data_IF_732819256831
#
_entry.id   IF_732819256831
#
_cell.length_a   1.000
_cell.length_b   1.000
_cell.length_c   1.000
_cell.angle_alpha   90.00
_cell.angle_beta   90.00
_cell.angle_gamma   90.00
#
_symmetry.space_group_name_H-M   'P 1'
#
loop_
_entity.id
_entity.type
_entity.pdbx_description
1 polymer ?
#
# COMPACT_ATOMS: atom_id res chain seq x y z
N UNK A 1 33.13 53.50 -32.24
CA UNK A 1 33.06 54.58 -32.61
C UNK A 1 32.30 53.75 -33.85
N UNK A 2 31.30 54.73 -34.70
CA UNK A 2 30.46 54.08 -36.29
C UNK A 2 29.15 52.85 -35.65
N UNK A 3 27.95 53.68 -35.57
CA UNK A 3 26.33 53.28 -36.01
C UNK A 3 26.19 53.44 -37.42
N UNK A 4 25.77 52.62 -37.85
CA UNK A 4 24.87 52.48 -38.97
C UNK A 4 23.96 51.35 -38.76
N UNK A 5 22.38 51.19 -38.48
CA UNK A 5 21.13 51.86 -39.10
C UNK A 5 20.58 50.90 -39.98
N UNK A 6 19.21 50.04 -38.89
CA UNK A 6 17.97 49.45 -39.42
C UNK A 6 17.58 49.35 -40.89
N UNK A 7 16.93 48.03 -41.13
CA UNK A 7 15.97 48.01 -41.49
C UNK A 7 15.27 46.46 -41.35
N UNK A 8 14.33 46.49 -41.13
CA UNK A 8 12.85 46.08 -40.96
C UNK A 8 12.41 45.08 -42.21
N UNK A 9 11.55 44.22 -42.03
CA UNK A 9 10.33 44.03 -41.99
C UNK A 9 10.06 42.46 -42.45
N UNK A 10 9.66 41.06 -42.43
CA UNK A 10 8.61 40.37 -42.74
C UNK A 10 8.69 39.78 -43.63
N UNK A 11 8.51 38.02 -43.78
CA UNK A 11 7.99 37.72 -44.36
C UNK A 11 7.80 36.01 -44.14
N UNK A 12 6.73 35.45 -44.33
CA UNK A 12 5.82 34.61 -45.05
C UNK A 12 6.03 33.38 -44.34
N UNK A 13 4.81 32.90 -43.76
CA UNK A 13 3.47 32.41 -44.63
C UNK A 13 4.02 30.49 -44.73
N UNK A 14 2.65 30.33 -44.06
CA UNK A 14 2.19 28.85 -44.89
C UNK A 14 3.34 27.74 -44.79
N UNK A 15 2.69 26.13 -43.99
CA UNK A 15 2.88 25.04 -44.68
C UNK A 15 1.46 24.11 -44.08
N UNK A 16 0.67 23.87 -45.04
CA UNK A 16 -0.22 23.23 -44.72
C UNK A 16 -0.20 21.19 -44.63
N UNK A 17 -0.28 20.51 -44.15
CA UNK A 17 -0.86 19.11 -44.69
C UNK A 17 -2.03 18.19 -43.81
N UNK A 18 -2.65 17.83 -44.53
CA UNK A 18 -4.18 17.19 -44.42
C UNK A 18 -3.78 15.96 -44.63
N UNK A 19 -4.90 15.16 -44.33
CA UNK A 19 -5.02 13.63 -44.66
C UNK A 19 -5.10 12.73 -43.29
N UNK A 20 -6.04 11.46 -42.87
CA UNK A 20 -6.99 11.34 -44.01
C UNK A 20 -8.53 10.57 -42.69
N UNK A 21 -9.62 10.59 -43.29
CA UNK A 21 -10.61 9.72 -43.08
C UNK A 21 -10.81 8.33 -43.16
N UNK A 22 -11.43 7.41 -41.94
CA UNK A 22 -12.18 6.41 -42.89
C UNK A 22 -13.30 6.15 -42.56
N UNK A 23 -14.45 6.02 -43.13
CA UNK A 23 -16.01 5.67 -42.76
C UNK A 23 -16.13 4.60 -43.85
N UNK A 24 -16.59 3.47 -43.81
CA UNK A 24 -17.88 2.66 -43.93
C UNK A 24 -18.37 2.38 -43.01
N UNK A 25 -19.53 2.34 -43.11
CA UNK A 25 -21.26 1.49 -43.47
C UNK A 25 -21.30 0.41 -43.27
N UNK A 26 -22.94 -0.04 -42.67
CA UNK A 26 -23.59 0.52 -42.93
C UNK A 26 -24.87 -0.34 -42.26
N UNK A 27 -25.98 -0.02 -41.76
CA UNK A 27 -27.36 -0.36 -41.47
C UNK A 27 -27.84 -1.90 -41.45
N UNK A 28 -28.78 -2.59 -40.94
CA UNK A 28 -30.05 -3.45 -40.99
C UNK A 28 -30.51 -3.58 -39.72
N UNK A 29 -31.40 -2.77 -39.40
CA UNK A 29 -33.34 -2.80 -39.45
C UNK A 29 -33.33 -3.90 -38.05
N UNK A 30 -35.22 -3.54 -37.60
CA UNK A 30 -35.83 -3.70 -36.43
C UNK A 30 -36.07 -5.35 -36.28
N UNK A 31 -36.11 -5.47 -34.72
CA UNK A 31 -37.00 -6.22 -35.23
C UNK A 31 -37.49 -6.19 -33.68
N UNK A 32 -38.90 -5.26 -33.41
CA UNK A 32 -40.07 -5.36 -32.59
C UNK A 32 -40.36 -6.86 -32.19
N UNK A 33 -39.96 -7.27 -31.34
CA UNK A 33 -40.57 -8.45 -30.70
C UNK A 33 -41.12 -7.79 -29.01
N UNK A 34 -42.55 -7.09 -28.97
CA UNK A 34 -43.25 -7.10 -28.01
C UNK A 34 -43.64 -8.58 -26.92
N UNK A 35 -42.81 -8.67 -26.15
CA UNK A 35 -43.01 -9.77 -25.41
C UNK A 35 -42.93 -8.62 -23.15
N UNK A 36 -44.27 -7.80 -23.16
CA UNK A 36 -44.02 -7.54 -21.89
C UNK A 36 -43.88 -9.15 -20.96
N UNK A 37 -43.48 -8.89 -20.04
CA UNK A 37 -43.21 -9.71 -18.94
C UNK A 37 -43.09 -8.61 -17.94
N UNK A 38 -43.94 -8.90 -16.74
CA UNK A 38 -44.09 -7.75 -15.24
C UNK A 38 -43.09 -7.89 -14.20
N UNK A 39 -42.94 -7.13 -13.83
CA UNK A 39 -42.27 -7.15 -12.41
C UNK A 39 -40.98 -6.90 -12.95
N UNK A 40 -40.37 -5.98 -13.66
CA UNK A 40 -39.03 -5.53 -13.07
C UNK A 40 -39.26 -4.83 -11.57
N UNK A 41 -38.89 -5.30 -10.99
CA UNK A 41 -38.52 -4.98 -9.65
C UNK A 41 -37.38 -4.07 -10.00
N UNK A 42 -37.85 -2.35 -9.65
CA UNK A 42 -37.07 -1.06 -9.47
C UNK A 42 -36.03 -1.37 -8.37
N UNK A 43 -35.01 -1.63 -8.93
CA UNK A 43 -33.60 -1.52 -8.98
C UNK A 43 -33.48 -0.10 -7.69
N UNK A 44 -33.95 -0.01 -6.70
CA UNK A 44 -34.48 1.29 -5.94
C UNK A 44 -32.68 1.95 -6.16
N UNK A 45 -32.07 2.63 -7.06
CA UNK A 45 -30.87 3.67 -7.65
C UNK A 45 -30.95 4.33 -5.97
N UNK A 46 -29.53 3.38 -4.97
CA UNK A 46 -29.74 4.27 -3.36
C UNK A 46 -29.10 5.81 -3.78
N UNK A 47 -30.12 6.91 -3.93
CA UNK A 47 -29.56 8.12 -4.01
C UNK A 47 -29.17 8.83 -3.06
N UNK A 48 -28.96 7.82 -2.15
CA UNK A 48 -27.61 8.56 -0.74
C UNK A 48 -26.31 8.46 -0.80
N UNK A 49 -26.10 7.44 -2.18
CA UNK A 49 -24.43 7.14 -2.30
C UNK A 49 -23.57 8.31 -3.76
N UNK A 50 -24.69 9.26 -3.69
CA UNK A 50 -23.98 10.22 -4.81
C UNK A 50 -23.33 11.23 -4.42
N UNK A 51 -22.84 11.72 -5.18
CA UNK A 51 -21.75 12.75 -4.78
C UNK A 51 -22.37 13.89 -5.02
N UNK A 52 -21.67 15.11 -4.29
CA UNK A 52 -22.31 16.61 -4.46
C UNK A 52 -21.79 17.06 -5.81
N UNK A 53 -22.03 17.79 -6.50
CA UNK A 53 -21.72 18.52 -7.92
C UNK A 53 -20.57 19.48 -7.49
N UNK A 54 -19.54 19.80 -8.24
CA UNK A 54 -18.48 20.68 -7.93
C UNK A 54 -19.25 21.79 -7.92
N UNK A 55 -20.75 22.64 -8.14
CA UNK A 55 -21.14 23.90 -8.20
C UNK A 55 -21.32 23.75 -6.41
N UNK A 56 -21.46 22.79 -5.96
CA UNK A 56 -22.49 22.67 -4.37
C UNK A 56 -21.00 23.10 -3.57
N UNK A 57 -19.73 22.20 -4.11
CA UNK A 57 -18.62 22.54 -3.53
C UNK A 57 -17.86 24.14 -3.43
N UNK A 58 -18.24 24.52 -4.43
CA UNK A 58 -17.88 25.86 -4.46
C UNK A 58 -18.75 26.79 -4.52
N UNK A 59 -20.33 26.44 -4.11
CA UNK A 59 -21.13 27.33 -3.11
C UNK A 59 -20.65 27.44 -1.78
N UNK A 60 -20.46 26.01 -1.43
CA UNK A 60 -19.94 26.09 -0.12
C UNK A 60 -18.82 26.79 0.29
N UNK A 61 -17.43 26.95 -0.46
CA UNK A 61 -16.17 27.46 -0.06
C UNK A 61 -16.40 28.93 -0.67
N UNK A 62 -17.55 29.50 -1.29
CA UNK A 62 -17.90 31.27 -1.59
C UNK A 62 -18.71 31.51 -0.61
N UNK A 63 -19.47 30.63 0.27
CA UNK A 63 -20.19 31.13 1.23
C UNK A 63 -19.26 32.23 2.31
N UNK A 64 -19.68 33.69 2.83
CA UNK A 64 -18.96 34.35 3.24
C UNK A 64 -19.25 34.22 4.80
N UNK A 65 -17.90 33.64 5.34
CA UNK A 65 -17.90 33.27 6.66
C UNK A 65 -17.21 34.68 7.57
N UNK A 66 -18.00 34.95 8.87
CA UNK A 66 -17.18 35.61 9.93
C UNK A 66 -15.89 35.11 10.23
N UNK A 67 -14.98 35.91 10.63
CA UNK A 67 -13.67 35.61 11.05
C UNK A 67 -13.86 35.02 12.70
N UNK A 68 -13.56 34.08 13.11
CA UNK A 68 -13.93 33.74 14.55
C UNK A 68 -12.45 34.85 15.63
N UNK A 69 -12.91 35.07 16.58
CA UNK A 69 -11.93 35.85 17.45
C UNK A 69 -11.63 35.36 19.08
N UNK A 70 -11.02 34.86 18.67
CA UNK A 70 -10.59 33.62 20.17
C UNK A 70 -10.39 34.59 21.51
N UNK A 71 -10.79 36.34 21.10
CA UNK A 71 -10.16 37.07 22.31
C UNK A 71 -10.78 38.59 21.94
N UNK A 72 -12.25 38.88 21.67
CA UNK A 72 -12.90 39.86 21.57
C UNK A 72 -12.46 41.12 22.56
N UNK A 73 -12.17 42.21 21.65
CA UNK A 73 -11.42 43.34 22.35
C UNK A 73 -12.57 44.13 23.62
N UNK A 74 -13.68 43.70 23.73
CA UNK A 74 -14.88 44.11 24.35
C UNK A 74 -15.58 44.09 25.31
N UNK A 75 -15.61 42.40 26.05
CA UNK A 75 -16.55 42.21 26.73
C UNK A 75 -15.64 41.25 28.03
N UNK A 76 -14.52 42.15 29.38
CA UNK A 76 -14.20 41.95 30.65
C UNK A 76 -13.10 42.95 31.21
N UNK A 77 -13.96 43.68 31.95
CA UNK A 77 -13.23 44.23 33.09
C UNK A 77 -12.57 43.02 34.31
N UNK A 78 -12.54 42.52 33.84
CA UNK A 78 -11.51 41.11 34.94
C UNK A 78 -11.12 40.09 33.75
N UNK A 79 -9.77 40.35 33.95
CA UNK A 79 -8.70 39.71 32.45
C UNK A 79 -9.44 38.45 32.14
N UNK A 80 -10.05 38.43 30.80
CA UNK A 80 -9.98 37.36 29.98
C UNK A 80 -8.79 36.06 30.15
N UNK A 81 -9.58 35.26 30.86
CA UNK A 81 -8.38 33.80 31.15
C UNK A 81 -8.59 33.38 29.60
N UNK A 82 -6.79 33.65 29.15
CA UNK A 82 -6.48 33.38 27.90
C UNK A 82 -7.19 31.75 27.31
N UNK A 83 -7.82 31.62 26.76
CA UNK A 83 -8.39 30.66 26.27
C UNK A 83 -7.72 29.18 25.95
N UNK A 84 -7.61 27.91 26.80
CA UNK A 84 -6.43 27.15 26.22
C UNK A 84 -6.57 26.84 24.68
N UNK A 85 -5.22 26.47 24.10
CA UNK A 85 -5.97 25.90 22.73
C UNK A 85 -6.72 24.90 21.96
N UNK A 86 -6.91 24.03 22.91
CA UNK A 86 -8.30 23.01 22.90
C UNK A 86 -9.62 23.88 22.97
N UNK A 87 -9.50 24.79 23.91
CA UNK A 87 -11.05 25.54 24.03
C UNK A 87 -10.94 26.56 22.54
N UNK A 88 -9.67 27.11 22.57
CA UNK A 88 -9.98 28.03 21.47
C UNK A 88 -10.67 27.09 20.26
N UNK A 89 -9.67 25.77 19.66
CA UNK A 89 -10.62 24.78 18.67
C UNK A 89 -12.07 24.14 17.99
N UNK A 90 -12.37 23.93 19.98
CA UNK A 90 -13.87 23.96 19.96
C UNK A 90 -15.11 25.02 19.70
N UNK A 91 -14.18 26.15 20.19
CA UNK A 91 -15.16 27.32 20.06
C UNK A 91 -14.92 27.69 18.72
N UNK A 92 -14.44 27.44 17.99
CA UNK A 92 -13.85 27.96 16.55
C UNK A 92 -14.85 27.30 15.68
N UNK A 93 -14.91 25.96 16.03
CA UNK A 93 -15.65 25.01 15.37
C UNK A 93 -17.17 24.87 15.74
N UNK A 94 -17.64 25.34 16.51
CA UNK A 94 -19.00 25.83 17.29
C UNK A 94 -19.23 27.36 16.33
N UNK A 95 -18.47 27.96 16.02
CA UNK A 95 -18.98 29.69 15.71
C UNK A 95 -18.96 29.32 14.38
N UNK A 96 -18.19 27.97 13.61
CA UNK A 96 -18.46 28.29 11.87
C UNK A 96 -19.33 27.37 11.95
N UNK A 97 -19.88 26.09 12.58
CA UNK A 97 -21.27 25.36 12.27
C UNK A 97 -22.47 26.18 12.36
N UNK A 98 -22.49 26.98 14.08
CA UNK A 98 -23.67 27.88 13.77
C UNK A 98 -23.77 28.68 12.57
N UNK A 99 -22.88 29.30 11.70
CA UNK A 99 -23.31 30.03 10.79
C UNK A 99 -23.27 29.35 9.46
N UNK A 100 -23.38 28.41 9.50
CA UNK A 100 -23.32 27.18 8.50
C UNK A 100 -24.37 26.52 8.72
N UNK A 101 -25.74 26.90 9.95
CA UNK A 101 -27.13 26.02 9.61
C UNK A 101 -27.74 25.84 8.28
N UNK A 102 -27.98 26.52 7.54
CA UNK A 102 -28.56 26.78 6.59
C UNK A 102 -28.08 26.34 5.23
N UNK A 103 -26.94 25.90 5.28
CA UNK A 103 -26.03 25.63 4.26
C UNK A 103 -26.00 23.62 3.99
N UNK A 104 -26.61 23.20 2.97
CA UNK A 104 -26.56 21.79 2.75
C UNK A 104 -25.06 21.12 2.93
N UNK A 105 -25.20 20.02 3.47
CA UNK A 105 -24.17 19.34 3.42
C UNK A 105 -23.51 18.59 1.56
N UNK A 106 -22.40 18.68 1.79
CA UNK A 106 -21.94 18.60 0.26
C UNK A 106 -20.77 17.20 0.67
N UNK A 107 -21.29 16.39 -0.20
CA UNK A 107 -20.30 15.21 -0.16
C UNK A 107 -19.26 14.97 -1.24
N UNK A 108 -18.21 15.09 -1.04
CA UNK A 108 -17.05 15.08 -2.01
C UNK A 108 -16.63 13.48 -1.88
N UNK A 109 -15.23 13.05 -2.86
CA UNK A 109 -14.74 11.75 -2.72
C UNK A 109 -13.52 12.08 -1.17
N UNK A 110 -13.26 11.20 -0.65
CA UNK A 110 -11.73 11.52 -0.47
C UNK A 110 -10.87 11.50 -0.69
N UNK A 111 -10.10 11.15 -1.62
CA UNK A 111 -8.98 11.27 -2.63
C UNK A 111 -9.01 12.55 -2.91
N UNK A 112 -10.16 13.23 -3.39
CA UNK A 112 -10.17 15.34 -3.12
C UNK A 112 -9.69 15.52 -2.44
N UNK A 113 -10.21 15.17 -0.98
CA UNK A 113 -9.90 16.03 0.30
C UNK A 113 -8.24 15.76 0.31
N UNK A 114 -8.05 14.45 0.42
CA UNK A 114 -6.64 14.24 0.20
C UNK A 114 -5.38 14.83 -0.47
N UNK A 115 -6.00 15.14 -1.54
CA UNK A 115 -5.73 16.13 -2.50
C UNK A 115 -5.36 17.47 -2.61
N UNK A 116 -6.22 17.70 -0.82
CA UNK A 116 -6.09 19.55 -0.76
C UNK A 116 -4.78 19.78 -0.01
N UNK A 117 -4.48 20.94 -0.48
CA UNK A 117 -3.01 21.66 0.95
C UNK A 117 -3.09 23.12 0.91
N UNK A 118 -2.67 23.84 2.10
CA UNK A 118 -2.30 24.92 1.92
C UNK A 118 -3.94 25.90 2.33
N UNK A 119 -3.81 26.70 1.79
CA UNK A 119 -5.38 28.30 1.99
C UNK A 119 -6.40 26.98 1.63
N UNK A 120 -7.14 26.38 0.46
CA UNK A 120 -7.83 25.53 0.02
C UNK A 120 -7.87 24.41 1.53
N UNK A 121 -7.63 23.75 1.97
CA UNK A 121 -7.54 22.74 3.23
C UNK A 121 -8.16 23.68 4.35
N UNK A 122 -7.74 24.92 4.43
CA UNK A 122 -7.79 25.37 5.82
C UNK A 122 -9.64 26.33 5.35
N UNK A 123 -9.59 26.33 4.09
CA UNK A 123 -10.55 27.01 4.19
C UNK A 123 -11.58 26.15 4.10
N UNK A 124 -11.61 24.96 3.68
CA UNK A 124 -12.52 23.89 4.03
C UNK A 124 -12.58 23.04 5.38
N UNK A 125 -11.78 23.52 6.21
CA UNK A 125 -12.05 22.54 7.51
C UNK A 125 -12.57 23.53 8.48
N UNK A 126 -12.81 25.00 8.29
CA UNK A 126 -13.96 26.02 8.76
C UNK A 126 -15.43 25.71 8.23
N UNK A 127 -15.55 24.97 7.18
CA UNK A 127 -16.61 23.93 6.65
C UNK A 127 -17.25 22.76 7.02
N UNK A 128 -16.38 22.51 7.72
CA UNK A 128 -16.07 21.08 7.79
C UNK A 128 -17.61 20.15 7.98
N UNK A 129 -18.69 20.73 9.38
CA UNK A 129 -19.75 20.36 9.58
C UNK A 129 -20.08 20.29 8.52
N UNK A 130 -19.85 20.64 7.17
CA UNK A 130 -21.00 20.76 6.27
C UNK A 130 -20.25 19.68 5.26
N UNK A 131 -19.29 19.06 5.41
CA UNK A 131 -18.61 18.19 4.77
C UNK A 131 -18.94 16.72 4.76
N UNK A 132 -19.05 15.49 3.93
CA UNK A 132 -19.18 14.32 4.00
C UNK A 132 -17.77 14.09 3.07
N UNK A 133 -17.23 13.13 3.33
CA UNK A 133 -16.08 12.09 2.44
C UNK A 133 -16.54 11.32 2.13
N UNK A 134 -16.79 10.37 1.08
CA UNK A 134 -17.22 9.36 0.60
C UNK A 134 -16.01 8.26 0.11
N UNK A 135 -16.48 7.23 0.71
CA UNK A 135 -15.86 6.15 0.89
C UNK A 135 -15.16 6.00 -0.20
N UNK A 136 -14.09 4.88 -0.84
CA UNK A 136 -13.53 4.79 -2.02
C UNK A 136 -14.15 3.59 -2.52
N UNK A 137 -14.27 2.52 -1.84
CA UNK A 137 -14.96 1.78 -2.11
C UNK A 137 -16.20 0.91 -1.78
N UNK A 138 -16.60 1.61 -0.51
CA UNK A 138 -18.28 1.71 0.29
C UNK A 138 -19.39 2.93 0.03
N UNK A 139 -20.32 2.54 0.12
CA UNK A 139 -21.28 4.04 -0.08
C UNK A 139 -21.78 3.96 2.00
N UNK A 140 -20.39 4.22 2.22
CA UNK A 140 -20.39 5.19 3.14
C UNK A 140 -19.55 6.60 3.12
N UNK A 141 -19.93 7.03 4.19
CA UNK A 141 -19.17 8.55 4.40
C UNK A 141 -18.98 8.86 5.82
N UNK A 142 -17.60 9.51 5.67
CA UNK A 142 -16.41 10.01 6.74
C UNK A 142 -17.26 11.15 7.04
N UNK A 143 -17.61 12.15 8.34
CA UNK A 143 -17.99 13.01 8.72
C UNK A 143 -16.37 13.53 9.09
N UNK A 144 -16.39 15.40 9.00
CA UNK A 144 -15.49 15.88 9.29
C UNK A 144 -15.40 17.06 10.26
N UNK A 145 -14.95 16.86 11.61
CA UNK A 145 -15.23 17.62 12.50
C UNK A 145 -13.92 18.63 12.84
N UNK A 146 -14.38 19.89 12.18
CA UNK A 146 -12.62 20.61 12.56
C UNK A 146 -11.68 19.90 12.07
N UNK A 147 -10.57 19.80 11.94
CA UNK A 147 -9.67 19.13 11.41
C UNK A 147 -9.42 17.49 11.81
N UNK A 148 -10.51 17.10 12.22
CA UNK A 148 -10.33 15.87 12.56
C UNK A 148 -11.65 14.97 11.99
N UNK A 149 -11.22 13.72 11.05
CA UNK A 149 -12.23 12.92 10.87
C UNK A 149 -12.92 11.70 11.13
N UNK A 150 -13.92 11.94 11.98
CA UNK A 150 -14.53 11.07 12.59
C UNK A 150 -15.27 9.62 12.52
N UNK A 151 -14.83 8.74 13.43
CA UNK A 151 -14.86 7.05 12.93
C UNK A 151 -13.86 6.42 12.27
N UNK A 152 -13.87 5.04 12.45
CA UNK A 152 -12.42 3.67 12.01
C UNK A 152 -13.37 3.15 10.90
N UNK A 153 -12.56 2.80 10.00
CA UNK A 153 -13.14 2.74 8.66
C UNK A 153 -11.81 1.50 8.24
N UNK A 154 -12.33 0.57 7.47
CA UNK A 154 -12.04 -0.57 7.02
C UNK A 154 -11.64 -0.44 5.57
N UNK A 155 -10.49 -0.35 4.64
CA UNK A 155 -10.34 -0.17 3.31
C UNK A 155 -9.20 -0.98 3.08
N UNK A 156 -9.16 -1.13 1.91
CA UNK A 156 -7.95 -2.33 0.99
C UNK A 156 -6.71 -1.72 1.29
N UNK A 157 -5.76 -2.28 1.74
CA UNK A 157 -4.02 -1.62 1.96
C UNK A 157 -3.28 -0.83 0.87
N UNK A 158 -3.65 -1.32 -0.21
CA UNK A 158 -3.29 -0.22 -1.38
C UNK A 158 -4.07 0.97 -1.72
N UNK A 159 -5.31 0.91 -1.51
CA UNK A 159 -5.82 2.41 -1.36
C UNK A 159 -4.97 3.37 -0.42
N UNK A 160 -5.18 2.67 0.89
CA UNK A 160 -4.69 2.92 2.27
C UNK A 160 -3.21 3.93 2.27
N UNK A 161 -2.17 3.39 1.03
CA UNK A 161 -0.93 3.44 0.69
C UNK A 161 -0.88 4.26 -0.31
N UNK A 162 -1.92 4.72 -1.09
CA UNK A 162 -2.04 5.94 -2.29
C UNK A 162 -2.58 7.31 -1.86
N UNK A 163 -3.85 6.68 -1.07
CA UNK A 163 -4.50 7.81 0.31
C UNK A 163 -3.16 8.84 1.09
N UNK A 164 -2.63 7.68 1.41
CA UNK A 164 -1.40 7.98 1.89
C UNK A 164 -0.02 9.41 1.25
N UNK A 165 0.43 8.36 0.07
CA UNK A 165 1.06 9.24 -0.73
C UNK A 165 0.76 10.81 -1.27
N UNK A 166 -0.53 10.44 -1.34
CA UNK A 166 -1.32 12.05 -1.73
C UNK A 166 -1.40 12.74 -0.45
N UNK A 167 -1.60 12.81 0.99
CA UNK A 167 -1.76 13.35 1.69
C UNK A 167 -0.10 14.11 1.76
N UNK A 168 0.89 12.92 1.44
CA UNK A 168 2.69 13.12 1.85
C UNK A 168 2.93 14.22 1.00
N UNK A 169 2.94 14.62 -0.41
CA UNK A 169 2.95 14.76 -1.06
C UNK A 169 2.13 16.47 -1.67
N UNK A 170 1.38 16.33 -0.80
CA UNK A 170 0.53 17.79 -0.33
C UNK A 170 0.66 18.08 0.97
N UNK A 171 1.54 17.54 1.31
CA UNK A 171 1.86 18.06 2.60
C UNK A 171 0.33 18.13 4.02
N UNK A 172 -0.45 17.30 3.63
CA UNK A 172 -2.24 17.53 3.97
C UNK A 172 -2.11 16.59 5.80
N UNK A 173 -1.51 17.28 6.70
CA UNK A 173 -1.41 16.95 8.22
C UNK A 173 -2.50 16.02 8.80
N UNK A 174 -3.83 16.46 8.51
CA UNK A 174 -4.81 16.56 9.07
C UNK A 174 -5.52 14.46 8.13
N UNK A 175 -5.01 14.65 7.07
CA UNK A 175 -4.95 13.50 5.96
C UNK A 175 -4.03 12.64 6.66
N UNK A 176 -2.99 12.26 6.83
CA UNK A 176 -2.17 11.47 6.90
C UNK A 176 -2.05 11.19 8.18
N UNK A 177 -2.75 12.11 9.22
CA UNK A 177 -3.60 11.80 10.80
C UNK A 177 -4.35 10.99 10.88
N UNK A 178 -5.00 11.05 9.87
CA UNK A 178 -6.29 10.34 9.43
C UNK A 178 -6.26 8.63 9.09
N UNK A 179 -5.19 8.58 8.17
CA UNK A 179 -4.88 7.33 7.90
C UNK A 179 -3.88 6.31 9.25
N UNK A 180 -3.32 7.36 9.72
CA UNK A 180 -2.44 6.73 10.86
C UNK A 180 -3.46 5.97 12.26
N UNK A 181 -4.57 6.94 11.90
CA UNK A 181 -5.24 6.72 13.32
C UNK A 181 -6.64 6.17 13.11
N UNK A 182 -7.46 6.01 12.10
CA UNK A 182 -9.14 6.10 11.97
C UNK A 182 -8.61 5.06 10.35
N UNK A 183 -8.08 4.79 9.88
CA UNK A 183 -7.98 3.77 9.22
C UNK A 183 -6.99 2.23 9.20
N UNK A 184 -8.30 1.47 9.16
CA UNK A 184 -7.43 -0.23 9.44
C UNK A 184 -7.56 -0.81 8.14
N UNK A 185 -6.65 -1.39 7.53
CA UNK A 185 -6.37 -2.00 6.18
C UNK A 185 -7.39 -3.21 6.10
N UNK A 186 -8.30 -3.35 5.51
CA UNK A 186 -8.78 -4.78 5.51
C UNK A 186 -8.07 -5.81 5.23
N UNK A 187 -8.79 -7.16 5.59
CA UNK A 187 -7.90 -8.54 5.42
C UNK A 187 -7.21 -8.88 4.63
N UNK A 188 -6.23 -9.11 4.45
CA UNK A 188 -5.36 -9.94 3.47
C UNK A 188 -5.33 -11.38 3.44
N UNK A 189 -4.99 -12.33 2.19
CA UNK A 189 -4.72 -13.86 2.49
C UNK A 189 -3.29 -13.86 2.48
N UNK A 190 -2.67 -14.97 3.59
CA UNK A 190 -1.16 -15.14 3.29
C UNK A 190 -0.78 -15.53 1.79
N UNK A 191 -1.16 -15.67 0.74
CA UNK A 191 -0.80 -15.39 -0.42
C UNK A 191 -0.56 -14.12 -0.87
N UNK A 192 -1.41 -13.56 -0.67
CA UNK A 192 -1.32 -11.75 -0.62
C UNK A 192 -0.39 -11.06 -0.38
N UNK A 193 -0.28 -11.71 1.29
CA UNK A 193 1.46 -11.05 1.92
C UNK A 193 2.61 -11.63 1.36
N UNK A 194 2.74 -12.96 1.01
CA UNK A 194 3.87 -13.29 0.38
C UNK A 194 3.96 -12.76 -0.74
N UNK A 195 2.78 -12.36 -2.10
CA UNK A 195 3.33 -11.80 -3.09
C UNK A 195 3.23 -10.30 -2.79
N UNK A 196 2.84 -9.21 -1.56
CA UNK A 196 3.41 -8.33 -1.23
C UNK A 196 4.69 -8.11 -1.29
N UNK A 197 5.93 -9.37 -0.70
CA UNK A 197 7.20 -9.70 -0.91
C UNK A 197 7.99 -9.34 -1.98
N UNK A 198 7.34 -9.39 -3.19
CA UNK A 198 8.01 -9.31 -4.50
C UNK A 198 8.19 -8.03 -5.16
N UNK A 199 7.58 -6.80 -4.79
CA UNK A 199 6.89 -5.47 -4.95
C UNK A 199 8.08 -4.67 -4.12
N UNK A 200 9.42 -4.63 -4.63
CA UNK A 200 10.12 -3.49 -4.19
C UNK A 200 10.41 -2.10 -4.55
N UNK A 201 10.08 -2.51 -5.87
CA UNK A 201 10.50 -1.18 -6.88
C UNK A 201 8.85 -0.43 -7.22
N UNK A 202 7.75 -0.93 -6.79
CA UNK A 202 6.52 -0.65 -6.84
C UNK A 202 5.64 0.59 -5.64
N UNK A 203 6.35 1.08 -4.52
CA UNK A 203 6.24 2.02 -3.99
C UNK A 203 7.49 3.06 -3.51
N UNK A 204 6.37 4.65 -3.14
CA UNK A 204 7.86 5.22 -2.74
C UNK A 204 8.37 5.45 -1.23
N UNK A 205 9.55 5.24 -1.30
CA UNK A 205 10.15 4.86 -0.14
C UNK A 205 9.77 5.48 1.17
N UNK A 206 9.94 6.85 0.70
CA UNK A 206 9.30 8.16 1.72
C UNK A 206 8.04 8.09 2.19
N UNK A 207 7.08 7.39 1.09
CA UNK A 207 5.72 7.31 1.84
C UNK A 207 5.71 5.78 2.63
N UNK A 208 6.50 4.75 2.62
CA UNK A 208 6.37 3.69 3.62
C UNK A 208 7.12 4.51 5.30
N UNK A 209 8.52 4.58 4.87
CA UNK A 209 9.24 5.57 5.56
C UNK A 209 8.37 6.63 6.50
N UNK A 210 7.57 6.78 6.15
CA UNK A 210 7.04 8.33 6.71
C UNK A 210 5.48 7.16 7.35
N UNK A 211 4.90 7.00 6.84
CA UNK A 211 4.30 5.30 7.89
C UNK A 211 4.46 4.42 9.01
N UNK A 212 5.89 4.82 9.10
CA UNK A 212 6.65 3.83 10.48
C UNK A 212 7.01 5.05 11.43
N UNK A 213 6.57 4.61 12.89
CA UNK A 213 6.78 5.47 13.52
C UNK A 213 8.29 5.27 13.74
N UNK A 214 8.78 6.65 14.50
CA UNK A 214 10.38 6.49 14.69
C UNK A 214 11.03 5.00 15.44
N UNK A 215 10.29 5.30 16.75
CA UNK A 215 10.65 4.14 17.55
C UNK A 215 10.75 2.56 17.01
N UNK A 216 9.51 2.61 15.73
CA UNK A 216 9.85 1.16 15.09
C UNK A 216 11.17 1.42 13.99
N UNK A 217 11.28 2.26 13.30
CA UNK A 217 12.05 2.75 12.56
C UNK A 217 13.56 2.32 12.97
N UNK A 218 14.21 2.95 14.40
CA UNK A 218 15.26 2.65 15.40
C UNK A 218 14.77 0.80 15.47
N UNK A 219 13.86 -0.04 15.82
CA UNK A 219 13.80 -1.17 16.00
C UNK A 219 14.52 -1.70 15.17
N UNK A 220 13.91 -1.33 13.64
CA UNK A 220 13.94 -2.56 12.79
C UNK A 220 15.53 -1.83 11.50
N UNK A 221 15.62 -0.64 11.23
CA UNK A 221 16.75 -0.37 10.34
C UNK A 221 17.78 0.09 11.22
N UNK A 222 17.92 0.46 12.40
CA UNK A 222 18.40 1.39 12.97
C UNK A 222 18.24 2.44 13.36
N UNK A 223 19.52 3.57 14.28
CA UNK A 223 19.47 4.80 14.58
C UNK A 223 20.08 5.54 12.87
N UNK A 224 19.18 6.78 12.55
CA UNK A 224 19.35 7.12 11.45
C UNK A 224 19.56 6.57 10.06
N UNK A 225 19.30 5.15 10.35
CA UNK A 225 19.35 4.54 8.94
C UNK A 225 18.16 4.78 7.67
N UNK A 226 18.46 5.21 6.91
CA UNK A 226 17.02 5.79 5.94
C UNK A 226 16.68 4.18 5.38
N UNK A 227 15.38 4.00 5.37
CA UNK A 227 15.11 2.47 4.42
C UNK A 227 16.28 2.25 2.95
N UNK A 228 16.33 0.99 2.75
CA UNK A 228 16.71 0.84 1.99
C UNK A 228 15.68 0.52 0.88
N UNK A 229 16.16 0.55 -0.41
CA UNK A 229 15.14 0.21 -1.45
C UNK A 229 14.39 -1.12 -1.64
N UNK A 230 15.62 -2.05 -0.95
CA UNK A 230 15.20 -4.01 -0.99
C UNK A 230 14.90 -4.29 0.34
N UNK A 231 14.31 -3.22 1.09
CA UNK A 231 13.80 -3.30 2.60
C UNK A 231 12.10 -3.43 2.23
N UNK A 232 12.29 -2.21 0.92
CA UNK A 232 10.67 -1.83 1.22
C UNK A 232 9.42 -2.84 0.90
N UNK A 233 9.19 -3.89 0.78
CA UNK A 233 8.72 -4.94 0.64
C UNK A 233 8.04 -5.26 1.83
N UNK A 234 9.16 -5.99 2.66
CA UNK A 234 9.00 -6.36 4.10
C UNK A 234 8.43 -4.71 4.89
N UNK A 235 8.96 -3.65 4.49
CA UNK A 235 8.82 -2.41 5.35
C UNK A 235 7.34 -2.15 5.49
N UNK A 236 6.57 -2.26 4.09
CA UNK A 236 5.36 -2.58 3.65
C UNK A 236 4.14 -3.76 4.19
N UNK A 237 4.89 -4.60 4.40
CA UNK A 237 3.80 -5.39 5.44
C UNK A 237 4.35 -5.22 6.58
N UNK A 238 5.01 -4.81 7.12
CA UNK A 238 5.32 -3.85 8.70
C UNK A 238 4.00 -2.79 8.60
N UNK A 239 3.96 -2.01 8.35
CA UNK A 239 3.16 -0.53 7.82
C UNK A 239 1.89 -1.03 7.42
N UNK A 240 1.57 -2.18 7.11
CA UNK A 240 0.08 -2.82 7.34
C UNK A 240 -0.02 -3.45 8.83
N UNK A 241 0.86 -4.10 9.00
CA UNK A 241 0.71 -5.06 10.93
C UNK A 241 0.06 -3.76 11.34
N UNK A 242 1.39 -2.18 11.38
CA UNK A 242 1.46 -1.36 12.23
C UNK A 242 -0.42 -0.62 12.56
N UNK A 243 -0.96 -0.63 10.99
CA UNK A 243 -2.06 -0.04 11.00
C UNK A 243 -3.31 -1.03 11.51
N UNK A 244 -3.21 -1.99 12.06
CA UNK A 244 -3.72 -2.73 12.88
C UNK A 244 -4.51 -4.04 11.47
N UNK A 245 -3.43 -3.86 10.50
CA UNK A 245 -4.00 -5.03 9.28
C UNK A 245 -3.79 -6.42 10.17
N UNK A 246 -4.71 -7.49 9.81
CA UNK A 246 -4.81 -8.82 10.09
C UNK A 246 -5.01 -9.63 8.62
N UNK A 247 -3.98 -10.99 9.02
CA UNK A 247 -3.68 -11.99 7.88
C UNK A 247 -5.12 -12.59 8.16
N UNK A 248 -5.99 -12.97 7.05
CA UNK A 248 -6.73 -13.83 6.91
C UNK A 248 -6.35 -15.11 6.51
N UNK A 249 -6.72 -16.53 7.44
CA UNK A 249 -5.90 -17.79 7.13
C UNK A 249 -6.12 -18.35 8.58
N UNK A 250 -6.37 -19.34 8.81
CA UNK A 250 -6.35 -20.30 10.48
C UNK A 250 -4.95 -20.01 11.06
N UNK A 251 -5.22 -19.60 12.02
CA UNK A 251 -3.94 -19.27 13.33
C UNK A 251 -2.83 -20.12 13.69
N UNK A 252 -2.92 -21.22 12.35
CA UNK A 252 -2.04 -22.23 12.36
C UNK A 252 -1.09 -23.09 11.04
N UNK A 253 -1.28 -21.64 10.43
CA UNK A 253 -0.81 -21.72 9.32
C UNK A 253 0.55 -21.48 9.73
N UNK A 254 1.71 -22.30 8.57
CA UNK A 254 3.00 -22.19 8.80
C UNK A 254 3.95 -22.23 7.35
N UNK A 255 4.87 -20.82 7.55
CA UNK A 255 5.87 -20.60 7.09
C UNK A 255 7.33 -21.11 6.92
N UNK A 256 7.66 -21.82 6.23
CA UNK A 256 9.33 -22.19 6.06
C UNK A 256 10.06 -21.51 5.02
N UNK A 257 10.92 -20.56 5.37
CA UNK A 257 11.56 -20.02 4.70
C UNK A 257 12.82 -21.04 4.67
N UNK A 258 13.30 -20.89 3.13
CA UNK A 258 14.28 -21.65 2.79
C UNK A 258 15.43 -20.92 2.66
N UNK A 259 16.52 -20.81 2.61
CA UNK A 259 17.69 -19.68 2.57
C UNK A 259 18.96 -20.14 2.35
N UNK A 260 19.69 -20.17 1.34
CA UNK A 260 21.00 -20.45 1.38
C UNK A 260 22.18 -19.96 2.54
N UNK A 261 22.95 -20.79 3.40
CA UNK A 261 23.68 -20.59 4.33
C UNK A 261 24.69 -19.42 3.62
N UNK A 262 25.38 -19.36 1.94
CA UNK A 262 26.14 -18.38 1.58
C UNK A 262 25.50 -17.76 0.10
N UNK A 263 25.69 -16.36 0.15
CA UNK A 263 25.32 -16.22 -1.57
C UNK A 263 26.19 -15.96 -2.30
N UNK A 264 27.42 -16.24 -2.19
CA UNK A 264 28.77 -17.17 -2.66
C UNK A 264 28.85 -18.23 -3.57
N UNK A 265 28.54 -18.23 -5.01
CA UNK A 265 28.67 -18.93 -5.88
C UNK A 265 27.19 -19.53 -6.38
N UNK A 266 26.15 -18.69 -5.71
CA UNK A 266 25.30 -19.25 -6.43
C UNK A 266 24.71 -18.58 -8.11
N UNK A 267 24.18 -19.35 -9.00
CA UNK A 267 23.54 -18.74 -10.22
C UNK A 267 22.34 -18.98 -9.46
N UNK A 268 22.06 -17.35 -10.01
CA UNK A 268 20.64 -16.68 -10.01
C UNK A 268 21.17 -15.69 -9.21
N UNK A 269 19.78 -14.96 -8.73
CA UNK A 269 19.85 -13.66 -8.18
C UNK A 269 19.00 -14.41 -6.98
N UNK A 270 19.92 -14.39 -5.56
CA UNK A 270 19.20 -14.94 -4.02
C UNK A 270 18.35 -14.84 -3.70
N UNK A 271 17.95 -16.44 -4.25
CA UNK A 271 16.06 -16.44 -3.97
C UNK A 271 15.86 -16.81 -3.11
N UNK A 272 15.50 -16.86 -1.87
CA UNK A 272 15.01 -17.46 -1.07
C UNK A 272 13.44 -18.52 -1.54
N UNK A 273 12.88 -19.43 -0.76
CA UNK A 273 12.16 -20.11 -0.77
C UNK A 273 11.26 -19.96 0.43
N UNK A 274 9.56 -19.33 0.13
CA UNK A 274 8.78 -19.39 1.27
C UNK A 274 7.74 -20.27 0.93
N UNK A 275 8.18 -22.01 1.98
CA UNK A 275 6.79 -22.82 1.37
C UNK A 275 5.27 -22.66 2.72
N UNK A 276 4.13 -22.81 2.43
CA UNK A 276 3.39 -22.68 3.21
C UNK A 276 2.93 -24.07 3.51
N UNK A 277 2.16 -23.93 4.85
CA UNK A 277 1.64 -25.44 5.38
C UNK A 277 0.29 -26.00 4.04
N UNK A 278 -0.33 -25.39 3.65
CA UNK A 278 -0.68 -25.32 2.17
C UNK A 278 -0.26 -25.99 1.05
N UNK A 279 1.10 -25.92 1.34
CA UNK A 279 1.83 -26.85 0.14
C UNK A 279 2.35 -25.94 -0.96
N UNK A 280 1.89 -24.98 -1.27
CA UNK A 280 2.39 -23.92 -2.23
C UNK A 280 3.95 -23.58 -1.57
N UNK A 281 4.59 -22.99 -2.96
CA UNK A 281 6.13 -22.32 -2.81
C UNK A 281 6.02 -21.17 -3.62
N UNK A 282 6.40 -20.07 -2.63
CA UNK A 282 6.88 -19.21 -3.69
C UNK A 282 8.67 -18.77 -3.85
N UNK A 283 8.98 -18.06 -4.73
CA UNK A 283 10.52 -17.73 -4.80
C UNK A 283 10.58 -16.66 -4.77
N UNK A 284 10.82 -15.79 -3.40
CA UNK A 284 11.08 -14.71 -3.02
C UNK A 284 12.49 -13.79 -3.58
N UNK A 285 12.48 -13.06 -4.63
CA UNK A 285 13.71 -12.44 -4.43
C UNK A 285 14.08 -11.67 -3.25
N UNK A 286 15.58 -11.20 -3.13
CA UNK A 286 16.56 -10.63 -2.29
C UNK A 286 15.87 -10.16 -1.24
N UNK A 287 14.74 -11.38 -0.37
CA UNK A 287 14.30 -10.93 0.99
C UNK A 287 14.93 -10.96 1.58
N UNK A 288 14.82 -9.43 2.53
CA UNK A 288 15.54 -9.52 4.15
C UNK A 288 15.18 -10.70 4.88
N UNK A 289 15.48 -11.50 5.13
CA UNK A 289 15.38 -12.60 5.95
C UNK A 289 14.66 -12.47 7.35
N UNK A 290 15.95 -11.77 8.11
CA UNK A 290 15.10 -11.57 9.51
C UNK A 290 14.46 -10.39 9.60
N UNK A 291 14.22 -9.54 8.89
CA UNK A 291 13.35 -8.53 8.50
C UNK A 291 11.79 -9.33 8.45
N UNK A 292 11.96 -9.96 7.37
CA UNK A 292 10.23 -10.46 6.86
C UNK A 292 10.25 -11.67 8.28
N UNK A 293 10.93 -12.26 8.68
CA UNK A 293 10.38 -13.14 9.89
C UNK A 293 9.66 -12.15 10.91
N UNK A 294 9.88 -11.18 11.30
CA UNK A 294 9.92 -10.49 12.57
C UNK A 294 8.42 -10.34 12.52
N UNK A 295 8.18 -9.16 10.66
CA UNK A 295 6.76 -8.92 10.48
C UNK A 295 5.94 -10.01 10.07
N UNK A 296 6.49 -11.01 9.65
CA UNK A 296 5.53 -12.41 9.47
C UNK A 296 4.87 -12.86 10.61
N UNK A 297 5.91 -12.98 11.46
CA UNK A 297 5.59 -13.03 13.00
C UNK A 297 4.49 -12.07 13.63
N UNK A 298 4.66 -10.90 13.83
CA UNK A 298 4.39 -9.98 14.20
C UNK A 298 2.55 -10.52 13.49
N UNK A 299 2.23 -10.86 12.13
CA UNK A 299 1.25 -10.99 11.62
C UNK A 299 0.41 -11.81 12.24
N UNK A 300 1.03 -12.54 12.88
CA UNK A 300 0.76 -14.03 13.41
C UNK A 300 1.06 -15.61 13.11
N UNK A 301 2.15 -15.23 12.35
CA UNK A 301 2.45 -16.40 11.08
C UNK A 301 3.04 -17.30 12.56
N UNK A 302 3.60 -18.70 12.21
CA UNK A 302 4.51 -19.10 12.09
C UNK A 302 5.56 -19.91 11.37
N UNK A 303 6.42 -18.25 11.49
CA UNK A 303 7.49 -18.66 10.42
C UNK A 303 8.81 -19.09 11.06
N UNK A 304 9.26 -20.10 10.27
CA UNK A 304 10.54 -20.85 10.40
C UNK A 304 11.77 -20.92 10.09
N UNK A 305 12.58 -20.84 9.69
CA UNK A 305 13.43 -20.18 9.08
C UNK A 305 14.32 -21.70 8.99
N UNK A 306 14.91 -22.14 7.30
CA UNK A 306 15.65 -23.52 7.51
C UNK A 306 16.93 -23.05 6.41
N UNK A 307 18.22 -23.05 7.12
CA UNK A 307 19.08 -22.40 6.21
C UNK A 307 20.10 -23.85 5.72
N UNK A 308 20.18 -23.48 4.13
CA UNK A 308 20.82 -24.91 3.64
C UNK A 308 22.25 -24.79 3.32
N UNK A 309 22.91 -25.35 3.78
CA UNK A 309 24.49 -25.64 3.17
C UNK A 309 25.01 -26.97 1.77
N UNK A 310 23.70 -27.68 2.31
CA UNK A 310 23.66 -28.72 1.38
C UNK A 310 22.09 -28.82 0.74
N UNK A 311 22.17 -29.49 -0.35
CA UNK A 311 20.83 -29.73 -1.11
C UNK A 311 21.31 -30.89 -1.92
N UNK A 312 20.85 -32.13 -1.26
CA UNK A 312 20.66 -33.04 -1.69
C UNK A 312 19.60 -33.53 -3.29
N UNK A 313 19.99 -33.89 -4.63
CA UNK A 313 19.32 -33.99 -5.58
C UNK A 313 19.14 -35.18 -6.27
N UNK A 314 19.48 -36.13 -6.10
CA UNK A 314 19.66 -37.23 -6.45
C UNK A 314 21.14 -38.03 -5.89
N UNK A 315 21.34 -39.21 -5.93
CA UNK A 315 22.39 -40.43 -6.36
C UNK A 315 24.06 -39.56 -6.61
N UNK A 316 23.77 -39.24 -7.42
CA UNK A 316 24.83 -38.78 -8.63
C UNK A 316 24.73 -37.10 -8.58
N UNK A 317 23.95 -36.36 -8.10
CA UNK A 317 23.72 -34.89 -8.15
C UNK A 317 23.63 -34.17 -7.03
N UNK A 318 24.01 -33.14 -6.02
CA UNK A 318 23.97 -32.41 -5.50
C UNK A 318 24.71 -30.97 -5.60
N UNK A 319 24.25 -30.12 -4.70
CA UNK A 319 24.94 -28.87 -3.89
C UNK A 319 25.86 -28.28 -2.53
N UNK A 320 27.07 -27.75 -2.81
CA UNK A 320 27.59 -28.19 -1.50
C UNK A 320 28.41 -26.42 -1.18
N UNK A 321 28.19 -26.15 0.08
CA UNK A 321 28.82 -24.90 0.26
C UNK A 321 30.40 -25.46 1.22
N UNK A 322 31.08 -25.16 0.22
CA UNK A 322 32.76 -25.55 0.09
C UNK A 322 33.34 -24.49 1.61
N UNK A 323 34.66 -24.80 1.70
CA UNK A 323 35.24 -24.12 2.92
C UNK A 323 35.33 -22.81 2.60
N UNK A 324 35.46 -22.08 1.51
CA UNK A 324 35.33 -20.73 1.37
C UNK A 324 33.96 -20.00 1.74
N UNK A 325 33.10 -20.83 1.54
CA UNK A 325 31.43 -20.26 1.71
C UNK A 325 30.95 -20.47 0.35
N UNK A 326 31.56 -20.89 -0.84
CA UNK A 326 31.16 -20.82 -2.17
C UNK A 326 30.36 -22.19 -2.72
N UNK A 327 29.27 -22.02 -3.40
CA UNK A 327 28.31 -23.24 -3.35
C UNK A 327 28.95 -24.16 -4.85
N UNK A 328 29.36 -25.08 -4.57
CA UNK A 328 29.44 -26.05 -5.79
C UNK A 328 28.51 -27.23 -5.84
N UNK A 329 27.99 -27.39 -7.52
CA UNK A 329 27.40 -28.37 -8.02
C UNK A 329 28.44 -29.65 -8.18
N UNK A 330 28.06 -30.64 -7.42
CA UNK A 330 28.97 -32.14 -8.06
C UNK A 330 28.15 -32.77 -8.54
N UNK A 331 28.52 -33.31 -9.84
CA UNK A 331 27.76 -34.40 -10.69
C UNK A 331 28.80 -36.01 -10.92
N UNK A 332 28.54 -36.60 -9.70
CA UNK A 332 29.09 -37.66 -9.72
C UNK A 332 30.70 -37.58 -9.02
N UNK A 333 32.00 -37.52 -9.83
CA UNK A 333 33.10 -36.97 -9.56
C UNK A 333 33.71 -35.58 -10.56
N UNK A 334 32.92 -34.80 -10.68
CA UNK A 334 32.71 -33.43 -11.13
C UNK A 334 32.68 -32.56 -10.64
N UNK A 335 33.51 -31.51 -10.23
CA UNK A 335 33.02 -30.56 -9.44
C UNK A 335 32.47 -29.10 -10.06
N UNK A 336 31.39 -28.52 -9.98
CA UNK A 336 31.64 -27.48 -11.00
C UNK A 336 31.21 -26.44 -9.99
N UNK A 337 31.27 -25.11 -9.87
CA UNK A 337 31.34 -23.96 -9.37
C UNK A 337 30.45 -23.18 -9.81
N UNK A 338 29.36 -22.87 -8.61
CA UNK A 338 28.07 -22.42 -9.16
C UNK A 338 27.35 -23.37 -8.57
N UNK A 339 25.94 -22.94 -8.19
CA UNK A 339 24.73 -24.12 -7.77
C UNK A 339 23.45 -22.87 -8.37
N UNK A 340 22.73 -23.47 -9.16
CA UNK A 340 21.30 -23.00 -9.31
C UNK A 340 20.26 -23.82 -7.65
N UNK A 341 20.62 -23.16 -6.69
CA UNK A 341 20.17 -23.24 -5.93
C UNK A 341 18.66 -23.14 -5.19
N UNK A 342 17.75 -22.79 -6.21
CA UNK A 342 16.60 -22.27 -6.33
C UNK A 342 15.75 -23.29 -6.80
N UNK A 343 15.96 -24.13 -8.39
CA UNK A 343 15.84 -25.12 -8.75
C UNK A 343 15.79 -26.24 -8.13
N UNK A 344 16.91 -26.27 -7.59
CA UNK A 344 17.77 -27.60 -6.94
C UNK A 344 16.85 -27.82 -5.35
N UNK A 345 16.76 -26.48 -4.59
CA UNK A 345 16.00 -26.69 -3.65
C UNK A 345 14.08 -27.01 -3.10
N UNK A 346 13.77 -26.33 -4.76
CA UNK A 346 12.41 -26.76 -4.97
C UNK A 346 12.67 -28.18 -5.87
N UNK A 347 13.51 -28.48 -6.35
CA UNK A 347 13.18 -29.94 -6.56
C UNK A 347 13.44 -30.93 -5.33
N UNK A 348 13.98 -30.73 -4.36
CA UNK A 348 14.43 -31.41 -3.31
C UNK A 348 13.40 -31.39 -2.74
N UNK A 349 12.27 -30.28 -1.97
CA UNK A 349 11.39 -29.97 -1.30
C UNK A 349 10.19 -30.93 -2.21
N UNK A 350 10.18 -30.90 -3.42
CA UNK A 350 9.01 -31.88 -4.20
C UNK A 350 9.68 -33.18 -3.76
N UNK A 351 10.60 -34.12 -4.76
CA UNK A 351 10.93 -35.16 -4.57
C UNK A 351 11.67 -36.03 -2.53
N UNK A 352 11.24 -35.00 -1.84
CA UNK A 352 11.41 -35.28 -0.69
C UNK A 352 12.81 -35.80 -0.27
N UNK A 353 13.86 -35.21 -1.03
CA UNK A 353 15.31 -35.70 -1.05
C UNK A 353 16.54 -34.48 0.21
N UNK A 354 15.63 -33.27 0.85
CA UNK A 354 16.14 -32.79 2.09
C UNK A 354 16.60 -33.59 3.15
N UNK A 355 15.86 -34.69 3.23
CA UNK A 355 16.25 -35.81 4.28
C UNK A 355 17.57 -36.21 4.57
N UNK A 356 18.23 -36.19 3.33
CA UNK A 356 19.32 -36.73 2.89
C UNK A 356 20.65 -35.65 2.86
N UNK A 357 19.99 -34.37 3.13
CA UNK A 357 20.97 -33.18 3.25
C UNK A 357 21.85 -33.01 4.42
N UNK A 358 23.05 -32.26 4.55
CA UNK A 358 23.85 -32.34 5.79
C UNK A 358 22.99 -31.61 6.84
N UNK A 359 22.23 -30.27 6.76
CA UNK A 359 21.64 -29.63 7.75
C UNK A 359 19.98 -30.56 8.19
N UNK A 360 19.82 -31.46 7.42
CA UNK A 360 18.50 -32.11 8.09
C UNK A 360 18.45 -32.22 9.77
N UNK A 361 19.79 -32.43 10.05
CA UNK A 361 19.61 -33.05 11.34
C UNK A 361 19.64 -31.36 12.54
N UNK A 362 19.73 -30.63 11.71
CA UNK A 362 20.10 -28.92 12.46
C UNK A 362 18.36 -29.06 12.63
N UNK A 363 17.71 -28.95 11.40
CA UNK A 363 16.31 -28.95 10.86
C UNK A 363 15.27 -29.51 11.15
N UNK A 364 15.71 -30.62 11.31
CA UNK A 364 14.72 -31.73 11.06
C UNK A 364 13.56 -31.82 11.65
N UNK A 365 13.14 -31.41 12.52
CA UNK A 365 11.42 -30.80 12.58
C UNK A 365 10.66 -30.33 11.71
N UNK A 366 11.32 -28.92 11.36
CA UNK A 366 10.81 -28.03 9.94
C UNK A 366 10.88 -29.07 8.71
N UNK A 367 11.78 -30.12 8.26
CA UNK A 367 12.17 -30.74 7.22
C UNK A 367 10.95 -31.63 7.46
N UNK A 368 11.07 -32.38 8.18
CA UNK A 368 9.80 -33.78 8.48
C UNK A 368 8.18 -33.14 8.57
N UNK A 369 7.98 -31.62 8.77
CA UNK A 369 6.91 -30.93 8.91
C UNK A 369 6.85 -30.61 7.37
N UNK A 370 7.41 -29.71 6.72
CA UNK A 370 7.57 -29.59 5.11
C UNK A 370 6.96 -31.60 4.30
N UNK A 371 8.03 -32.17 4.71
CA UNK A 371 7.38 -33.41 3.68
C UNK A 371 6.10 -34.04 3.90
N UNK A 372 5.65 -33.54 5.59
CA UNK A 372 4.18 -34.32 5.81
C UNK A 372 3.30 -33.16 4.76
N UNK A 373 3.33 -32.05 4.36
CA UNK A 373 2.96 -31.24 3.78
C UNK A 373 2.73 -31.22 2.18
N UNK A 374 4.21 -31.75 1.41
CA UNK A 374 4.15 -31.91 0.09
C UNK A 374 3.20 -33.22 0.17
N UNK A 375 2.86 -34.67 1.15
CA UNK A 375 1.98 -35.67 1.00
C UNK A 375 0.36 -35.06 0.73
N UNK A 376 0.15 -34.21 1.36
CA UNK A 376 -1.10 -34.14 1.31
C UNK A 376 -1.72 -33.60 -0.15
N UNK A 377 -1.25 -33.28 -1.00
CA UNK A 377 -1.31 -32.96 -2.54
C UNK A 377 -1.13 -33.96 -3.35
N UNK A 378 -1.00 -35.54 -2.92
CA UNK A 378 -1.31 -36.94 -3.62
C UNK A 378 -2.64 -37.39 -3.54
#
# INVERSE_FOLDING_TARGET
MNKISMNKKISALLIIFFFSSKLVLAQVEDDQIDFGTPGEKKVEVDESCNLSSDQELLKLLNFPLKKFDPNPQGDSEIGSAEMSPQDVKQNTIRFYNEQLSEVNMVKLKIETFVSLGGDTLSSLINRSSKISLKHPEKCEFFSLYGDQIIGSYEMAFERILKLYASAVNKKNNIAQEFVRTQLTPSKMSVDDAIKALYDDYGYQQNVIESLLPEDVRVLFFGENQLLNIADVAESKLLAFSLLGGEIFGNSNEELFVFAPESKKGLLGSNETIIFTSTGKLYEVPLLNIPLALNVMRSLGFNAKIIILNHIYIDEKSYCKVGEAGMWYHFNGDQKQMGCDFLSNAVKSIREKTLEKSEGYELFKESIDRVTSFVNKKL
#
